data_IF_181410212329
#
_entry.id   IF_181410212329
#
_cell.length_a   1.000
_cell.length_b   1.000
_cell.length_c   1.000
_cell.angle_alpha   90.00
_cell.angle_beta   90.00
_cell.angle_gamma   90.00
#
_symmetry.space_group_name_H-M   'P 1'
#
loop_
_entity.id
_entity.type
_entity.pdbx_description
1 polymer ?
#
# COMPACT_ATOMS: atom_id res chain seq x y z
N UNK A 1 9.31 -12.43 -5.47
CA UNK A 1 8.01 -12.21 -5.22
C UNK A 1 8.33 -10.40 -4.97
N UNK A 2 8.81 -9.57 -4.12
CA UNK A 2 8.22 -8.43 -3.89
C UNK A 2 8.86 -7.75 -4.95
N UNK A 3 9.91 -7.98 -5.68
CA UNK A 3 10.34 -7.34 -6.89
C UNK A 3 10.12 -7.48 -7.85
N UNK A 4 8.95 -8.54 -7.97
CA UNK A 4 8.44 -8.82 -9.21
C UNK A 4 7.43 -7.74 -10.21
N UNK A 5 7.92 -7.88 -11.16
CA UNK A 5 7.19 -7.27 -12.49
C UNK A 5 6.18 -7.53 -13.13
N UNK A 6 5.01 -7.31 -12.79
CA UNK A 6 3.46 -7.64 -13.49
C UNK A 6 3.73 -7.42 -14.93
N UNK A 7 3.23 -7.95 -16.04
CA UNK A 7 2.89 -8.35 -17.72
C UNK A 7 1.99 -7.15 -17.70
N UNK A 8 1.26 -7.14 -16.83
CA UNK A 8 0.12 -6.40 -17.37
C UNK A 8 -0.81 -5.70 -16.01
N UNK A 9 -1.33 -4.62 -16.30
CA UNK A 9 -1.73 -3.71 -15.25
C UNK A 9 -3.30 -4.20 -14.80
N UNK A 10 -3.60 -3.61 -13.58
CA UNK A 10 -4.92 -4.54 -12.93
C UNK A 10 -5.88 -3.45 -13.56
N UNK A 11 -7.35 -4.03 -13.82
CA UNK A 11 -8.29 -3.15 -14.24
C UNK A 11 -8.85 -1.80 -13.67
N UNK A 12 -8.88 -1.73 -11.98
CA UNK A 12 -9.23 -0.81 -11.71
C UNK A 12 -7.56 0.26 -11.96
N UNK A 13 -6.50 -0.13 -12.79
CA UNK A 13 -5.32 0.73 -13.25
C UNK A 13 -5.72 1.43 -13.99
N UNK A 14 -6.12 0.56 -14.86
CA UNK A 14 -6.38 0.91 -16.30
C UNK A 14 -7.73 2.22 -16.40
N UNK A 15 -8.46 1.67 -15.57
CA UNK A 15 -8.95 2.59 -15.67
C UNK A 15 -9.02 3.82 -14.93
N UNK A 16 -8.54 4.20 -13.99
CA UNK A 16 -7.86 5.74 -13.41
C UNK A 16 -7.08 5.85 -14.42
N UNK A 17 -6.00 5.46 -15.18
CA UNK A 17 -5.26 6.05 -16.26
C UNK A 17 -6.17 6.59 -17.37
N UNK A 18 -6.89 5.61 -17.70
CA UNK A 18 -8.37 6.70 -18.55
C UNK A 18 -9.21 6.95 -18.06
N UNK A 19 -9.25 7.62 -17.08
CA UNK A 19 -9.80 8.54 -16.60
C UNK A 19 -8.96 10.16 -16.10
N UNK A 20 -8.20 9.71 -16.41
CA UNK A 20 -6.72 11.17 -16.11
C UNK A 20 -6.01 10.78 -15.09
N UNK A 21 -5.97 10.31 -14.64
CA UNK A 21 -5.28 9.85 -12.79
C UNK A 21 -3.85 9.43 -13.12
N UNK A 22 -2.82 10.04 -12.54
CA UNK A 22 -1.63 9.70 -12.68
C UNK A 22 -1.39 8.86 -11.30
N UNK A 23 -0.91 7.33 -11.34
CA UNK A 23 -0.29 6.53 -10.71
C UNK A 23 0.87 6.80 -10.23
N UNK A 24 1.19 7.25 -9.02
CA UNK A 24 2.36 7.91 -8.39
C UNK A 24 3.21 6.47 -7.77
N UNK A 25 3.16 5.89 -7.09
CA UNK A 25 3.59 4.80 -6.20
C UNK A 25 2.58 3.45 -5.70
N UNK A 26 3.21 2.01 -5.39
CA UNK A 26 2.65 1.29 -4.64
C UNK A 26 2.57 1.13 -3.18
N UNK A 27 1.71 1.17 -2.35
CA UNK A 27 2.12 1.52 -0.77
C UNK A 27 2.29 0.13 -0.35
N UNK A 28 2.44 0.18 1.09
CA UNK A 28 2.72 -0.54 1.73
C UNK A 28 1.57 -1.60 2.29
N UNK A 29 1.65 -2.61 2.41
CA UNK A 29 0.51 -4.00 3.05
C UNK A 29 1.22 -4.43 4.03
N UNK A 30 0.43 -4.95 4.95
CA UNK A 30 0.91 -6.64 5.45
C UNK A 30 0.81 -7.58 4.93
N UNK A 31 2.21 -8.84 5.05
CA UNK A 31 2.03 -9.65 3.76
C UNK A 31 1.19 -10.59 3.37
N UNK A 32 0.78 -10.58 2.55
CA UNK A 32 -0.40 -11.19 1.49
C UNK A 32 -1.63 -10.81 1.71
N UNK A 33 -2.11 -9.16 2.17
CA UNK A 33 -3.22 -8.81 2.78
C UNK A 33 -3.78 -9.84 4.09
N UNK A 34 -2.68 -10.30 4.93
CA UNK A 34 -2.83 -11.10 6.02
C UNK A 34 -2.78 -11.10 7.15
N UNK A 35 -2.95 -9.49 7.62
CA UNK A 35 -2.98 -8.80 9.02
C UNK A 35 -3.59 -7.38 9.42
N UNK A 36 -3.95 -6.83 10.16
CA UNK A 36 -4.19 -5.75 10.60
C UNK A 36 -3.80 -4.80 11.22
N UNK A 37 -2.32 -4.58 10.95
CA UNK A 37 -1.13 -3.91 11.85
C UNK A 37 -0.42 -3.29 10.06
N UNK A 38 -0.25 -4.15 8.79
CA UNK A 38 0.41 -3.85 8.33
C UNK A 38 1.63 -3.76 8.64
N UNK A 39 2.25 -4.38 9.47
CA UNK A 39 3.49 -5.24 9.55
C UNK A 39 4.01 -6.36 8.12
N UNK A 40 5.33 -5.96 8.32
CA UNK A 40 5.74 -6.67 6.58
C UNK A 40 7.41 -6.71 6.73
N UNK A 41 7.52 -7.86 6.83
CA UNK A 41 9.29 -8.59 7.01
C UNK A 41 9.99 -8.35 5.56
N UNK A 42 9.48 -7.83 4.70
CA UNK A 42 10.02 -7.65 3.15
C UNK A 42 10.31 -6.28 3.04
N UNK A 43 9.43 -5.70 3.33
CA UNK A 43 8.90 -4.54 2.76
C UNK A 43 9.37 -3.26 4.15
N UNK A 44 9.13 -3.82 5.33
CA UNK A 44 9.16 -3.41 7.04
C UNK A 44 8.17 -2.83 7.02
N UNK A 45 7.71 -2.37 8.41
CA UNK A 45 6.60 -1.48 8.54
C UNK A 45 6.00 -0.34 8.17
N UNK A 46 4.59 -0.39 7.69
CA UNK A 46 4.25 0.92 7.87
C UNK A 46 4.04 1.71 8.70
N UNK A 47 4.25 3.13 9.28
CA UNK A 47 4.03 4.03 10.52
C UNK A 47 2.77 4.59 10.11
N UNK A 48 1.72 5.11 11.43
CA UNK A 48 1.10 5.51 11.68
C UNK A 48 1.41 7.19 11.54
N UNK A 49 0.97 7.81 10.77
CA UNK A 49 1.37 9.50 10.68
C UNK A 49 1.48 10.43 11.66
N UNK A 50 0.01 9.85 12.04
CA UNK A 50 -0.07 10.69 13.33
C UNK A 50 0.67 10.40 14.70
N UNK A 51 1.07 9.50 14.88
CA UNK A 51 1.92 8.78 16.18
C UNK A 51 2.61 7.63 15.85
N UNK A 52 3.68 7.48 15.17
CA UNK A 52 5.40 6.28 14.69
C UNK A 52 5.26 4.98 15.49
N UNK A 53 4.67 5.22 16.91
CA UNK A 53 4.57 4.04 18.17
C UNK A 53 3.44 3.57 17.67
N UNK A 54 2.22 4.06 17.29
CA UNK A 54 1.10 3.51 17.28
C UNK A 54 1.31 2.60 15.71
N UNK A 55 0.35 1.45 15.49
CA UNK A 55 -0.07 0.80 14.45
C UNK A 55 -0.98 1.68 13.16
N UNK A 56 -0.69 1.98 11.57
CA UNK A 56 -1.81 2.67 11.05
C UNK A 56 -2.46 1.92 10.76
N UNK A 57 -2.80 0.66 11.03
CA UNK A 57 -4.18 -0.39 10.71
C UNK A 57 -3.33 -1.16 9.46
N UNK A 58 -4.55 -2.03 9.29
CA UNK A 58 -4.14 -3.32 7.85
C UNK A 58 -5.53 -4.07 7.60
N UNK A 59 -5.06 -4.61 6.61
CA UNK A 59 -3.88 -4.75 5.63
C UNK A 59 -3.25 -3.51 5.17
N UNK A 60 -4.51 -2.80 4.62
CA UNK A 60 -3.65 -1.61 3.40
C UNK A 60 -3.30 -0.47 4.41
N UNK A 61 -2.48 -0.73 5.18
CA UNK A 61 -2.14 0.62 6.06
C UNK A 61 -1.71 1.75 5.28
N UNK A 62 -0.51 1.40 4.01
CA UNK A 62 0.10 2.02 3.53
C UNK A 62 -0.80 3.41 2.90
N UNK A 63 -1.94 2.81 2.31
CA UNK A 63 -2.80 3.57 1.74
C UNK A 63 -3.74 4.69 2.66
N UNK A 64 -3.84 4.61 3.76
CA UNK A 64 -4.00 4.92 4.89
C UNK A 64 -3.24 6.16 5.56
N UNK A 65 -1.96 5.84 5.45
CA UNK A 65 -0.75 6.45 6.07
C UNK A 65 -0.52 7.44 5.15
N UNK A 66 -0.79 7.02 3.34
CA UNK A 66 -0.50 8.32 2.66
C UNK A 66 -1.41 9.17 2.74
N UNK A 67 -3.11 8.75 2.52
CA UNK A 67 -3.76 9.68 2.26
C UNK A 67 -4.05 10.87 3.58
N UNK A 68 -3.88 9.97 4.75
CA UNK A 68 -4.91 10.38 6.54
C UNK A 68 -3.25 11.24 7.27
N UNK A 69 -1.97 11.47 6.59
CA UNK A 69 -1.34 12.18 6.83
C UNK A 69 -1.45 13.84 6.62
#
# INVERSE_FOLDING_TARGET
FYEAVPERSATIVERLEAAGAVIVSRTGLHEFAYGFSSENPWSGPVRNPLDAALSPGGSSGGSAAAVGG
#
